data_IF_582954425550
#
_entry.id   IF_582954425550
#
_cell.length_a   1.000
_cell.length_b   1.000
_cell.length_c   1.000
_cell.angle_alpha   90.00
_cell.angle_beta   90.00
_cell.angle_gamma   90.00
#
_symmetry.space_group_name_H-M   'P 1'
#
loop_
_entity.id
_entity.type
_entity.pdbx_description
1 polymer ?
#
# COMPACT_ATOMS: atom_id res chain seq x y z
N UNK A 1 1.17 18.10 38.17
CA UNK A 1 2.04 17.31 37.17
C UNK A 1 1.52 16.91 36.12
N UNK A 2 2.41 16.95 34.78
CA UNK A 2 1.61 17.29 33.66
C UNK A 2 2.00 15.97 33.09
N UNK A 3 0.79 15.43 33.18
CA UNK A 3 0.82 13.91 32.40
C UNK A 3 0.61 14.15 31.06
N UNK A 4 1.75 14.11 30.76
CA UNK A 4 1.84 14.23 28.63
C UNK A 4 1.66 12.39 28.42
N UNK A 5 0.60 12.25 27.65
CA UNK A 5 0.25 10.97 27.20
C UNK A 5 1.10 10.83 25.90
N UNK A 6 2.32 10.26 26.25
CA UNK A 6 2.68 9.65 24.71
C UNK A 6 1.83 8.95 23.63
N UNK A 7 2.17 9.38 22.74
CA UNK A 7 1.14 9.51 21.60
C UNK A 7 2.11 7.59 20.80
N UNK A 8 1.45 6.74 21.10
CA UNK A 8 2.21 5.36 20.53
C UNK A 8 1.43 4.80 19.90
N UNK A 9 1.68 4.52 18.80
CA UNK A 9 0.93 3.57 17.12
C UNK A 9 1.37 2.76 17.32
N UNK A 10 0.80 1.31 17.51
CA UNK A 10 1.20 -0.19 16.45
C UNK A 10 1.22 0.01 15.84
N UNK A 11 2.59 -0.14 14.56
CA UNK A 11 2.56 0.05 13.02
C UNK A 11 3.09 -1.63 12.76
N UNK A 12 1.98 -2.08 12.22
CA UNK A 12 2.26 -3.57 11.55
C UNK A 12 3.44 -3.53 10.93
N UNK A 13 4.76 -4.27 10.74
CA UNK A 13 5.77 -4.34 9.87
C UNK A 13 5.20 -5.77 9.07
N UNK A 14 4.94 -4.95 7.77
CA UNK A 14 4.73 -6.59 6.54
C UNK A 14 5.88 -6.92 6.16
N UNK A 15 5.68 -8.23 6.01
CA UNK A 15 6.94 -9.16 4.86
C UNK A 15 6.55 -8.72 3.50
N UNK A 16 7.45 -8.68 2.54
CA UNK A 16 7.36 -8.90 1.27
C UNK A 16 6.97 -10.48 0.59
N UNK A 17 6.02 -10.77 -0.12
CA UNK A 17 5.85 -11.46 -0.68
C UNK A 17 7.10 -11.38 -1.87
N UNK A 18 6.64 -11.96 -3.34
CA UNK A 18 6.93 -12.21 -4.29
C UNK A 18 6.99 -10.86 -5.31
N UNK A 19 7.70 -10.46 -5.55
CA UNK A 19 8.04 -9.25 -6.52
C UNK A 19 8.39 -9.22 -7.84
N UNK A 20 7.72 -8.26 -8.71
CA UNK A 20 8.35 -8.18 -10.43
C UNK A 20 9.43 -7.78 -10.81
N UNK A 21 10.27 -8.01 -11.65
CA UNK A 21 10.93 -7.54 -11.97
C UNK A 21 10.70 -5.96 -12.38
N UNK A 22 11.90 -4.95 -12.15
CA UNK A 22 11.92 -3.54 -12.28
C UNK A 22 10.92 -2.80 -13.32
N UNK A 23 11.25 -3.98 -14.51
CA UNK A 23 10.31 -3.19 -15.69
C UNK A 23 9.14 -3.66 -16.05
N UNK A 24 8.91 -4.87 -15.42
CA UNK A 24 7.39 -4.91 -15.62
C UNK A 24 6.31 -4.27 -14.09
N UNK A 25 7.48 -4.21 -12.74
CA UNK A 25 6.56 -3.38 -12.07
C UNK A 25 6.21 -1.63 -12.73
N UNK A 26 6.96 -1.14 -13.32
CA UNK A 26 7.40 -0.09 -13.61
C UNK A 26 6.12 0.38 -14.57
N UNK A 27 5.52 -1.21 -15.62
CA UNK A 27 4.36 -0.88 -16.87
C UNK A 27 3.46 -1.51 -15.75
N UNK A 28 3.27 -1.96 -14.79
CA UNK A 28 2.20 -2.38 -13.63
C UNK A 28 1.73 -0.95 -12.59
N UNK A 29 2.40 -0.50 -12.57
CA UNK A 29 2.55 0.41 -11.16
C UNK A 29 2.45 -0.28 -9.64
N UNK A 30 2.97 -1.30 -9.31
CA UNK A 30 3.13 -1.91 -7.86
C UNK A 30 4.24 -2.56 -8.59
N UNK A 31 5.25 -3.18 -7.59
CA UNK A 31 6.10 -4.12 -7.50
C UNK A 31 5.55 -4.95 -6.53
N UNK A 32 4.70 -5.01 -5.24
CA UNK A 32 4.10 -6.74 -4.75
C UNK A 32 3.26 -6.93 -6.11
N UNK A 33 2.86 -8.09 -6.15
CA UNK A 33 2.26 -9.31 -6.93
C UNK A 33 1.06 -9.22 -6.26
N UNK A 34 0.83 -9.53 -5.09
CA UNK A 34 -0.70 -9.28 -4.43
C UNK A 34 -1.43 -8.37 -4.32
N UNK A 35 -0.62 -6.83 -4.64
CA UNK A 35 -1.55 -5.36 -4.95
C UNK A 35 -2.40 -5.45 -6.93
N UNK A 36 -1.55 -6.08 -7.45
CA UNK A 36 -1.94 -6.38 -8.99
C UNK A 36 -3.55 -7.03 -9.24
N UNK A 37 -4.25 -5.99 -8.28
CA UNK A 37 -5.66 -6.54 -8.53
C UNK A 37 -6.12 -5.67 -9.00
N UNK A 38 -7.40 -6.36 -9.77
CA UNK A 38 -8.62 -4.97 -10.81
C UNK A 38 -9.09 -4.42 -9.58
N UNK A 39 -9.38 -2.91 -10.27
CA UNK A 39 -9.90 -2.36 -9.16
C UNK A 39 -11.79 -2.34 -9.55
N UNK A 40 -11.83 -2.65 -8.29
CA UNK A 40 -13.36 -2.86 -8.10
C UNK A 40 -14.59 -1.75 -8.30
N UNK A 41 -14.18 -1.02 -8.15
CA UNK A 41 -15.17 0.18 -8.20
C UNK A 41 -14.33 1.68 -8.73
N UNK A 42 -14.74 1.97 -10.35
CA UNK A 42 -14.62 3.11 -10.70
C UNK A 42 -14.49 4.22 -10.32
N UNK A 43 -13.54 4.97 -10.32
CA UNK A 43 -14.07 6.92 -9.88
C UNK A 43 -14.96 7.12 -10.49
N UNK A 44 -15.78 8.04 -9.59
CA UNK A 44 -16.56 8.94 -10.07
C UNK A 44 -16.79 9.54 -11.35
N UNK A 45 -17.46 9.58 -12.18
CA UNK A 45 -16.99 10.44 -13.73
C UNK A 45 -17.17 11.80 -13.71
N UNK A 46 -16.28 12.46 -14.32
CA UNK A 46 -15.65 13.54 -14.14
C UNK A 46 -16.34 14.20 -15.08
N UNK A 47 -17.59 15.09 -14.55
CA UNK A 47 -18.53 15.61 -15.51
C UNK A 47 -17.87 16.75 -16.22
#
# INVERSE_FOLDING_TARGET
MNSDILAMATVPVQTFGVVYDPKKALQIGTVFVDLDLPFFEGGVPHA
#
